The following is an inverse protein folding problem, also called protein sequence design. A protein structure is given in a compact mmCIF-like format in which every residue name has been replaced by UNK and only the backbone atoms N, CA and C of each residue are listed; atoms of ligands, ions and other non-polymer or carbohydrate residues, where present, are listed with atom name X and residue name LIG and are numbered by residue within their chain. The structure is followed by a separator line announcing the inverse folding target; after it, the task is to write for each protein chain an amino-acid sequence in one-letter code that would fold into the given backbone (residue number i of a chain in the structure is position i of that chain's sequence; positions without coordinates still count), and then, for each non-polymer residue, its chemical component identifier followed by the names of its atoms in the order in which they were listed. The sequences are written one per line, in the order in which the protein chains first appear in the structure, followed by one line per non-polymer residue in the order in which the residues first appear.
data_IF_753358623144
#
_entry.id   IF_753358623144
#
_cell.length_a   1.000
_cell.length_b   1.000
_cell.length_c   1.000
_cell.angle_alpha   90.00
_cell.angle_beta   90.00
_cell.angle_gamma   90.00
#
_symmetry.space_group_name_H-M   'P 1'
#
loop_
_entity.id
_entity.type
_entity.pdbx_description
1 polymer ?
#
# COMPACT_ATOMS: atom_id res chain seq x y z
N UNK A 1 27.44 4.51 3.83
CA UNK A 1 26.61 5.25 3.61
C UNK A 1 25.14 3.99 2.92
N UNK A 2 25.67 2.61 3.40
CA UNK A 2 24.75 1.27 2.68
C UNK A 2 24.25 0.51 4.14
N UNK A 3 24.89 0.58 5.09
CA UNK A 3 24.48 -0.26 6.23
C UNK A 3 22.96 0.31 6.41
N UNK A 4 22.65 1.82 6.70
CA UNK A 4 21.63 1.77 6.91
C UNK A 4 20.55 1.49 6.36
N UNK A 5 20.44 1.66 4.72
CA UNK A 5 19.58 0.84 4.14
C UNK A 5 19.26 -0.53 4.40
N UNK A 6 20.63 -1.25 4.37
CA UNK A 6 20.32 -2.96 4.58
C UNK A 6 19.39 -2.50 6.11
N UNK A 7 19.77 -2.03 7.12
CA UNK A 7 18.96 -2.04 8.37
C UNK A 7 18.04 -1.86 8.11
N UNK A 8 17.52 -1.12 7.56
CA UNK A 8 15.89 -0.54 7.24
C UNK A 8 14.88 -1.54 6.97
N UNK A 9 15.70 -2.35 5.32
CA UNK A 9 14.59 -3.22 4.57
C UNK A 9 14.36 -4.49 5.81
N UNK A 10 15.38 -5.15 6.62
CA UNK A 10 15.55 -6.07 7.49
C UNK A 10 14.32 -5.60 9.06
N UNK A 11 14.38 -4.36 9.23
CA UNK A 11 13.19 -4.16 9.82
C UNK A 11 11.75 -4.25 9.57
N UNK A 12 11.43 -3.85 8.05
CA UNK A 12 10.77 -3.20 7.49
C UNK A 12 10.37 -4.88 7.42
N UNK A 13 10.63 -5.58 6.62
CA UNK A 13 10.46 -6.98 6.80
C UNK A 13 10.02 -8.01 7.94
N UNK A 14 10.73 -7.60 9.00
CA UNK A 14 9.94 -8.24 10.17
C UNK A 14 8.69 -7.81 10.59
N UNK A 15 8.61 -6.38 10.10
CA UNK A 15 7.16 -5.94 10.70
C UNK A 15 6.52 -6.63 9.66
N UNK A 16 6.57 -6.59 8.49
CA UNK A 16 5.92 -7.08 7.53
C UNK A 16 5.63 -8.64 7.88
N UNK A 17 6.28 -9.52 8.10
CA UNK A 17 6.27 -10.84 8.25
C UNK A 17 4.90 -10.97 9.43
N UNK A 18 5.23 -10.57 10.81
CA UNK A 18 4.55 -10.25 11.81
C UNK A 18 3.18 -9.69 11.45
N UNK A 19 3.30 -8.89 10.40
CA UNK A 19 1.58 -8.35 10.00
C UNK A 19 0.85 -9.87 9.01
N UNK A 20 1.50 -10.17 8.06
CA UNK A 20 1.05 -10.97 7.71
C UNK A 20 0.65 -12.45 8.46
N UNK A 21 1.39 -12.78 9.37
CA UNK A 21 1.29 -13.61 9.90
C UNK A 21 -0.15 -13.24 11.10
N UNK A 22 -0.42 -11.80 11.38
CA UNK A 22 -1.67 -11.95 11.95
C UNK A 22 -2.70 -11.47 11.38
N UNK A 23 -2.74 -11.50 9.76
CA UNK A 23 -3.78 -11.64 8.76
C UNK A 23 -3.82 -12.45 8.18
N UNK A 24 -3.32 -13.54 8.52
CA UNK A 24 -3.53 -15.24 7.99
C UNK A 24 -4.54 -15.11 9.25
N UNK A 25 -4.60 -15.17 9.99
CA UNK A 25 -5.17 -15.16 11.35
C UNK A 25 -6.55 -14.90 10.97
N UNK A 26 -6.59 -13.73 10.75
CA UNK A 26 -7.85 -13.04 10.65
C UNK A 26 -8.92 -13.73 9.50
N UNK A 27 -8.61 -14.55 8.16
CA UNK A 27 -9.32 -15.10 7.65
C UNK A 27 -9.91 -14.11 6.31
N UNK A 28 -8.62 -13.53 6.11
CA UNK A 28 -8.68 -12.66 4.83
C UNK A 28 -8.44 -12.72 3.31
N UNK A 29 -9.71 -12.21 2.38
CA UNK A 29 -9.72 -13.25 1.22
C UNK A 29 -8.26 -12.77 0.35
N UNK A 30 -7.66 -13.88 -0.17
CA UNK A 30 -6.84 -13.77 -0.87
C UNK A 30 -6.46 -12.72 -1.60
N UNK A 31 -7.67 -12.15 -2.16
CA UNK A 31 -6.72 -10.47 -3.05
C UNK A 31 -6.47 -9.47 -2.20
N UNK A 32 -6.66 -9.87 -0.91
CA UNK A 32 -6.61 -8.54 0.38
C UNK A 32 -5.10 -8.74 0.63
N UNK A 33 -4.52 -10.25 0.57
CA UNK A 33 -3.18 -10.30 1.59
C UNK A 33 -2.03 -10.36 -0.37
N UNK A 34 -2.81 -10.79 -1.25
CA UNK A 34 -1.68 -10.50 -2.67
C UNK A 34 -1.73 -8.73 -2.36
N UNK A 35 -2.85 -8.28 -2.29
CA UNK A 35 -2.33 -6.20 -2.33
C UNK A 35 -1.42 -5.89 -1.89
N UNK A 36 -1.92 -6.64 -0.54
CA UNK A 36 -0.91 -6.10 0.58
C UNK A 36 0.53 -6.38 0.55
N UNK A 37 0.65 -8.12 -0.09
CA UNK A 37 1.85 -8.46 -0.54
C UNK A 37 2.91 -7.22 -1.45
N UNK A 38 1.64 -7.08 -2.31
CA UNK A 38 2.41 -5.95 -3.71
C UNK A 38 2.89 -4.37 -3.35
N UNK A 39 1.62 -3.69 -2.30
CA UNK A 39 2.28 -2.62 -1.31
C UNK A 39 3.30 -2.61 -0.75
N UNK A 40 3.60 -4.11 0.38
CA UNK A 40 4.26 -3.85 1.25
C UNK A 40 5.61 -4.17 0.13
N UNK A 41 5.98 -5.07 -0.75
CA UNK A 41 6.83 -4.86 -1.64
C UNK A 41 7.58 -3.71 -2.37
N UNK A 42 6.76 -2.51 -2.73
CA UNK A 42 6.92 -1.42 -3.42
C UNK A 42 7.35 -0.36 -2.32
N UNK A 43 7.06 -0.78 -0.96
CA UNK A 43 7.10 0.06 0.06
C UNK A 43 8.72 -0.05 0.55
N UNK A 44 8.94 -1.04 0.48
CA UNK A 44 10.29 -1.17 1.14
C UNK A 44 11.40 -1.75 -0.19
N UNK A 45 11.02 -2.31 -1.76
CA UNK A 45 12.05 -2.57 -2.41
C UNK A 45 11.98 -1.36 -4.07
N UNK A 46 10.87 -0.58 -3.83
CA UNK A 46 11.19 0.21 -4.77
C UNK A 46 11.31 1.75 -4.38
N UNK A 47 12.52 2.03 -5.22
CA UNK A 47 12.95 3.22 -5.66
C UNK A 47 11.47 4.53 -6.06
N UNK A 48 10.32 4.59 -4.94
CA UNK A 48 9.50 5.41 -5.11
C UNK A 48 9.78 6.53 -4.23
N UNK A 49 9.17 7.72 -5.39
CA UNK A 49 9.14 9.27 -4.81
C UNK A 49 7.89 9.06 -3.89
N UNK A 50 8.31 10.16 -2.49
CA UNK A 50 7.28 10.64 -1.72
C UNK A 50 5.94 10.92 -1.58
N UNK A 51 5.18 10.58 -2.52
CA UNK A 51 3.65 10.79 -2.96
C UNK A 51 3.33 9.35 -2.96
N UNK A 52 4.07 8.62 -3.83
CA UNK A 52 3.62 7.08 -4.31
C UNK A 52 3.85 6.64 -2.99
N UNK A 53 5.21 6.24 -2.56
CA UNK A 53 5.25 6.01 -0.88
C UNK A 53 4.03 6.75 -0.12
N UNK A 54 3.68 7.76 0.14
CA UNK A 54 2.88 8.39 1.29
C UNK A 54 1.10 7.14 0.18
N UNK A 55 0.74 7.07 -0.64
CA UNK A 55 -0.08 6.74 -1.58
C UNK A 55 -0.62 4.97 -0.66
N UNK A 56 0.88 4.22 -1.30
CA UNK A 56 0.90 2.79 -0.46
C UNK A 56 0.48 2.51 0.90
N UNK A 57 1.32 3.52 1.74
CA UNK A 57 0.99 3.60 3.36
C UNK A 57 -1.10 3.95 3.22
N UNK A 58 -1.21 5.27 2.71
CA UNK A 58 -2.96 5.42 3.17
C UNK A 58 -3.58 4.32 2.32
N UNK A 59 -2.81 3.61 1.24
CA UNK A 59 -3.67 1.86 1.18
C UNK A 59 -3.61 0.67 1.84
N UNK A 60 -2.45 1.04 2.62
CA UNK A 60 -1.96 -0.12 3.77
C UNK A 60 -3.10 0.10 5.00
N UNK A 61 -3.14 1.72 5.64
CA UNK A 61 -3.99 1.73 6.44
C UNK A 61 -5.67 1.73 6.29
N UNK A 62 -5.96 1.84 5.22
CA UNK A 62 -7.10 1.66 4.37
C UNK A 62 -7.50 0.07 4.48
N UNK A 63 -6.65 -0.91 4.06
CA UNK A 63 -7.25 -2.54 4.49
C UNK A 63 -7.28 -2.48 5.51
N UNK A 64 -6.51 -2.25 6.42
CA UNK A 64 -6.36 -2.17 8.37
C UNK A 64 -7.49 -1.37 8.52
N UNK A 65 -7.82 -0.47 8.43
CA UNK A 65 -8.88 0.25 8.77
C UNK A 65 -10.23 -0.52 8.54
N UNK A 66 -10.43 -1.53 7.57
CA UNK A 66 -11.55 -1.94 7.11
C UNK A 66 -11.52 -3.49 7.93
N UNK A 67 -10.56 -4.73 8.01
CA UNK A 67 -10.74 -5.15 8.68
C UNK A 67 -10.58 -5.30 9.71
N UNK A 68 -9.32 -4.37 11.03
CA UNK A 68 -9.74 -4.62 11.93
C UNK A 68 -10.79 -3.11 12.85
N UNK A 69 -11.69 -3.59 12.25
CA UNK A 69 -12.57 -2.37 13.00
C UNK A 69 -12.00 -0.86 13.02
N UNK A 70 -10.65 -0.21 12.85
CA UNK A 70 -9.98 0.48 13.55
C UNK A 70 -9.95 1.85 12.75
N UNK A 71 -10.72 2.90 13.25
CA UNK A 71 -10.56 4.04 11.91
C UNK A 71 -9.48 4.85 12.32
N UNK A 72 -8.14 4.21 11.41
CA UNK A 72 -7.07 4.64 11.27
C UNK A 72 -7.10 5.49 10.03
N UNK A 73 -7.98 6.06 9.58
CA UNK A 73 -8.03 6.84 8.16
C UNK A 73 -8.90 7.77 8.67
N UNK A 74 -9.43 9.09 8.78
CA UNK A 74 -10.12 9.90 9.14
C UNK A 74 -10.21 10.80 8.20
N UNK A 75 -9.24 10.75 7.03
CA UNK A 75 -9.55 11.48 5.51
C UNK A 75 -9.24 10.50 4.28
N UNK A 76 -10.33 10.25 3.94
CA UNK A 76 -10.01 9.96 2.21
C UNK A 76 -10.92 10.78 1.09
N UNK A 77 -10.37 10.43 0.22
CA UNK A 77 -11.51 10.94 -0.86
C UNK A 77 -11.95 10.18 -1.69
N UNK A 78 -13.35 10.20 -1.88
CA UNK A 78 -14.38 9.15 -2.79
C UNK A 78 -13.39 8.24 -3.97
N UNK A 79 -12.27 9.30 -4.82
CA UNK A 79 -11.39 8.58 -5.93
C UNK A 79 -10.35 8.09 -5.23
N UNK A 80 -10.03 7.94 -3.81
CA UNK A 80 -8.73 6.87 -3.32
C UNK A 80 -9.63 5.76 -2.70
N UNK A 81 -10.20 5.83 -2.35
CA UNK A 81 -11.61 4.89 -1.50
C UNK A 81 -11.52 3.92 -3.52
N UNK A 82 -12.23 4.35 -4.25
CA UNK A 82 -12.22 3.63 -5.30
C UNK A 82 -10.80 3.41 -6.16
N UNK A 83 -10.19 3.84 -6.18
CA UNK A 83 -8.29 2.99 -6.29
C UNK A 83 -8.55 1.84 -5.67
N UNK A 84 -8.28 1.95 -4.00
CA UNK A 84 -8.28 1.00 -3.00
C UNK A 84 -9.09 -0.09 -3.36
N UNK A 85 -10.37 -0.12 -3.57
CA UNK A 85 -11.18 -1.17 -4.37
C UNK A 85 -10.63 -1.60 -4.88
N UNK A 86 -10.15 -1.23 -6.15
CA UNK A 86 -9.99 -1.53 -7.40
C UNK A 86 -8.70 -2.09 -7.44
N UNK A 87 -7.40 -1.88 -6.11
CA UNK A 87 -6.42 -2.70 -6.32
C UNK A 87 -6.76 -4.26 -5.41
N UNK A 88 -7.61 -4.11 -4.54
CA UNK A 88 -8.03 -4.77 -3.58
C UNK A 88 -8.82 -6.32 -4.84
N UNK A 89 -9.51 -5.58 -5.61
CA UNK A 89 -10.41 -6.52 -6.83
C UNK A 89 -9.24 -7.58 -7.97
N UNK A 90 -7.99 -6.05 -7.79
CA UNK A 90 -6.95 -6.64 -9.19
C UNK A 90 -5.87 -5.84 -8.10
N UNK A 91 -5.24 -7.06 -8.05
CA UNK A 91 -4.08 -6.35 -6.46
C UNK A 91 -2.82 -6.63 -7.65
N UNK A 92 -2.77 -6.93 -8.66
CA UNK A 92 -1.72 -6.39 -9.97
C UNK A 92 -1.68 -5.38 -10.87
N UNK A 93 -3.32 -4.50 -10.20
CA UNK A 93 -2.91 -3.36 -10.75
C UNK A 93 -2.22 -1.76 -10.06
N UNK A 94 -1.83 -2.76 -9.17
CA UNK A 94 -1.06 -1.42 -8.25
C UNK A 94 0.45 -1.53 -8.96
N UNK A 95 0.97 -2.79 -9.84
CA UNK A 95 2.25 -2.43 -10.77
C UNK A 95 2.06 -1.68 -11.35
N UNK A 96 0.74 -1.60 -12.39
CA UNK A 96 0.49 -0.49 -12.87
C UNK A 96 0.36 1.27 -13.12
N UNK A 97 0.06 2.08 -11.99
CA UNK A 97 -0.01 2.50 -10.93
C UNK A 97 1.31 2.71 -10.75
N UNK A 98 2.34 2.22 -9.79
CA UNK A 98 3.51 2.38 -9.38
C UNK A 98 4.75 2.39 -10.75
N UNK A 99 4.36 1.97 -12.07
CA UNK A 99 5.12 1.69 -13.35
C UNK A 99 4.97 3.62 -13.41
N UNK A 100 3.99 4.01 -13.24
CA UNK A 100 3.58 5.67 -13.80
C UNK A 100 3.93 6.39 -13.05
N UNK A 101 5.42 6.92 -13.07
CA UNK A 101 5.67 7.94 -12.07
C UNK A 101 5.44 9.12 -12.38
N UNK A 102 4.54 9.65 -11.31
CA UNK A 102 3.96 11.16 -11.33
C UNK A 102 2.62 11.25 -11.16
N UNK A 103 2.06 10.00 -11.14
CA UNK A 103 0.52 10.44 -11.30
C UNK A 103 0.17 10.74 -9.63
N UNK A 104 0.40 10.80 -8.88
CA UNK A 104 0.18 10.92 -7.52
C UNK A 104 0.72 12.72 -6.59
N UNK A 105 0.91 13.47 -7.99
CA UNK A 105 1.13 14.66 -7.02
C UNK A 105 -0.41 15.94 -6.84
N UNK A 106 0.03 15.62 -5.19
CA UNK A 106 -1.52 16.28 -4.58
C UNK A 106 -1.80 18.20 -5.47
N UNK A 107 -1.07 18.49 -6.54
CA UNK A 107 -1.25 19.42 -7.15
C UNK A 107 -2.21 18.96 -8.39
N UNK A 108 -2.34 18.16 -8.98
CA UNK A 108 -2.85 17.63 -10.38
C UNK A 108 -4.32 16.69 -9.91
N UNK A 109 -5.52 17.03 -9.46
CA UNK A 109 -6.92 15.80 -9.59
C UNK A 109 -6.39 14.88 -10.78
N UNK A 110 -6.73 13.39 -10.83
CA UNK A 110 -6.51 12.55 -11.27
C UNK A 110 -6.75 12.78 -13.28
N UNK A 111 -6.36 13.51 -14.02
CA UNK A 111 -6.54 13.40 -15.06
C UNK A 111 -6.59 12.11 -16.09
N UNK A 112 -7.63 11.23 -15.61
CA UNK A 112 -8.15 9.96 -16.21
C UNK A 112 -8.63 10.83 -17.58
N UNK A 113 -7.64 10.55 -18.51
CA UNK A 113 -8.66 10.62 -20.63
C UNK A 113 -10.00 10.50 -20.78
#
# INVERSE_FOLDING_TARGET
MEALCYFNVQKGLKIYSALRELLEEIDLDDNIIAALDNAFFYLFNGNLDFESKRFILRFIFYVFSKYCNDPLLTHQTVEEEMLFKKIIKDPNSIHGLMARKGIYTAKRPLSYI
#
